data_IF_105320297050
#
_entry.id   IF_105320297050
#
_cell.length_a   1.000
_cell.length_b   1.000
_cell.length_c   1.000
_cell.angle_alpha   90.00
_cell.angle_beta   90.00
_cell.angle_gamma   90.00
#
_symmetry.space_group_name_H-M   'P 1'
#
loop_
_entity.id
_entity.type
_entity.pdbx_description
1 polymer ?
#
# COMPACT_ATOMS: atom_id res chain seq x y z
N UNK A 1 -2.42 4.78 -14.66
CA UNK A 1 -1.97 6.09 -13.89
C UNK A 1 -1.25 6.49 -15.53
N UNK A 2 -0.64 8.07 -15.07
CA UNK A 2 -0.24 8.16 -16.22
C UNK A 2 1.48 9.13 -15.41
N UNK A 3 2.22 8.99 -16.07
CA UNK A 3 3.92 9.11 -15.60
C UNK A 3 4.51 10.13 -16.60
N UNK A 4 5.13 11.05 -15.40
CA UNK A 4 6.18 11.96 -16.24
C UNK A 4 6.96 11.52 -18.09
N UNK A 5 7.27 11.67 -19.07
CA UNK A 5 8.02 10.98 -20.03
C UNK A 5 8.60 12.67 -20.17
N UNK A 6 10.13 12.29 -20.12
CA UNK A 6 10.83 13.61 -20.23
C UNK A 6 11.57 13.36 -22.00
N UNK A 7 11.24 12.73 -22.83
CA UNK A 7 11.13 12.46 -23.83
C UNK A 7 10.06 13.23 -24.87
N UNK A 8 9.12 13.64 -24.70
CA UNK A 8 7.89 13.72 -25.23
C UNK A 8 8.23 15.39 -24.90
N UNK A 9 8.22 15.95 -26.14
CA UNK A 9 8.06 17.79 -26.49
C UNK A 9 6.65 18.51 -26.17
N UNK A 10 6.58 19.80 -25.25
CA UNK A 10 5.42 20.50 -25.34
C UNK A 10 4.54 19.83 -24.52
N UNK A 11 3.24 20.07 -24.98
CA UNK A 11 1.95 19.55 -23.65
C UNK A 11 1.56 18.23 -24.53
N UNK A 12 2.17 17.08 -24.40
CA UNK A 12 1.41 15.64 -25.17
C UNK A 12 0.96 14.80 -24.30
N UNK A 13 -0.35 14.26 -24.30
CA UNK A 13 -0.01 13.10 -23.77
C UNK A 13 -0.30 11.69 -24.82
N UNK A 14 0.43 10.89 -24.13
CA UNK A 14 0.62 9.69 -24.83
C UNK A 14 -0.59 8.47 -23.99
N UNK A 15 -1.57 7.54 -24.77
CA UNK A 15 -1.98 6.87 -24.34
C UNK A 15 -1.66 5.05 -24.58
N UNK A 16 -1.38 4.60 -24.05
CA UNK A 16 -0.86 3.12 -24.77
C UNK A 16 -1.94 2.18 -24.71
N UNK A 17 -2.33 1.50 -25.59
CA UNK A 17 -3.38 0.58 -26.41
C UNK A 17 -4.41 0.24 -24.93
N UNK A 18 -3.58 -0.08 -24.04
CA UNK A 18 -4.07 -0.74 -22.77
C UNK A 18 -5.16 0.24 -22.37
N UNK A 19 -4.87 1.35 -22.04
CA UNK A 19 -5.68 2.28 -20.95
C UNK A 19 -6.59 2.45 -22.36
N UNK A 20 -7.35 2.43 -23.40
CA UNK A 20 -8.21 2.93 -24.32
C UNK A 20 -9.26 1.67 -23.68
N UNK A 21 -10.10 1.66 -22.81
CA UNK A 21 -10.68 0.90 -22.44
C UNK A 21 -12.52 1.17 -23.35
N UNK A 22 -12.63 2.08 -24.34
CA UNK A 22 -14.07 2.53 -24.86
C UNK A 22 -13.76 3.79 -25.19
N UNK A 23 -14.43 3.74 -26.38
CA UNK A 23 -14.36 4.97 -27.43
C UNK A 23 -15.36 6.25 -26.53
N UNK A 24 -14.70 7.17 -26.30
CA UNK A 24 -15.21 8.43 -25.90
C UNK A 24 -15.97 9.62 -26.59
N UNK A 25 -16.60 10.37 -26.64
CA UNK A 25 -17.49 11.32 -27.26
C UNK A 25 -16.63 12.64 -27.03
N UNK A 26 -15.47 12.62 -28.21
CA UNK A 26 -14.97 14.27 -27.55
C UNK A 26 -14.74 15.11 -26.37
N UNK A 27 -14.68 14.53 -25.30
CA UNK A 27 -14.07 15.36 -24.08
C UNK A 27 -12.76 15.43 -23.90
N UNK A 28 -12.46 16.54 -23.97
CA UNK A 28 -10.81 16.58 -23.72
C UNK A 28 -9.99 16.95 -22.64
N UNK A 29 -11.21 16.62 -21.61
CA UNK A 29 -10.89 17.04 -19.80
C UNK A 29 -10.46 15.76 -19.36
N UNK A 30 -9.25 15.52 -18.56
CA UNK A 30 -8.72 15.32 -17.17
C UNK A 30 -8.76 15.43 -16.32
N UNK A 31 -9.64 14.09 -15.54
CA UNK A 31 -10.24 14.66 -13.98
C UNK A 31 -9.06 13.75 -13.19
N UNK A 32 -7.77 14.45 -12.43
CA UNK A 32 -6.92 14.30 -11.41
C UNK A 32 -7.38 13.86 -10.33
N UNK A 33 -7.64 12.55 -9.91
CA UNK A 33 -7.95 12.43 -8.50
C UNK A 33 -6.59 12.07 -7.85
N UNK A 34 -5.42 12.12 -7.75
CA UNK A 34 -4.38 12.02 -7.20
C UNK A 34 -3.18 12.34 -8.06
N UNK A 35 -1.80 12.85 -7.14
CA UNK A 35 -0.75 12.90 -7.88
C UNK A 35 0.76 12.32 -6.54
N UNK A 36 2.00 11.64 -6.93
CA UNK A 36 3.20 11.03 -6.16
C UNK A 36 3.56 12.64 -5.91
N UNK A 37 3.09 13.52 -5.45
CA UNK A 37 3.42 14.53 -4.87
C UNK A 37 4.49 15.14 -3.91
N UNK A 38 4.35 14.06 -3.02
CA UNK A 38 5.19 13.47 -1.98
C UNK A 38 5.33 11.99 -1.67
N UNK A 39 5.86 11.46 -0.79
CA UNK A 39 6.35 10.12 -0.11
C UNK A 39 5.55 9.80 0.43
N UNK A 40 4.57 8.89 0.56
CA UNK A 40 3.38 8.30 1.70
C UNK A 40 4.44 7.57 2.75
N UNK A 41 4.57 7.62 4.01
CA UNK A 41 4.87 6.98 4.73
C UNK A 41 4.51 5.43 5.21
N UNK A 42 5.12 4.47 5.49
CA UNK A 42 5.00 3.17 5.14
C UNK A 42 4.46 2.75 6.87
N UNK A 43 2.94 2.01 6.57
CA UNK A 43 2.50 1.68 8.05
C UNK A 43 2.66 -0.25 7.85
N UNK A 44 3.11 -0.88 8.83
CA UNK A 44 2.69 -2.09 9.10
C UNK A 44 1.10 -2.35 9.07
N UNK A 45 0.49 -3.27 8.95
CA UNK A 45 -0.75 -3.79 8.97
C UNK A 45 -0.49 -5.62 9.69
N UNK A 46 -1.59 -6.10 10.51
CA UNK A 46 -1.83 -7.51 11.04
C UNK A 46 -1.23 -8.75 10.09
N UNK A 47 -2.00 -8.39 8.83
CA UNK A 47 -1.54 -9.19 7.48
C UNK A 47 -0.16 -9.24 7.26
N UNK A 48 0.48 -7.87 6.78
CA UNK A 48 1.62 -8.02 6.49
C UNK A 48 2.74 -8.47 7.74
N UNK A 49 2.70 -8.08 8.99
CA UNK A 49 3.41 -8.72 10.21
C UNK A 49 3.37 -10.18 10.06
N UNK A 50 1.74 -10.72 10.05
CA UNK A 50 2.08 -12.19 10.01
C UNK A 50 2.82 -12.86 8.50
N UNK A 51 2.76 -12.43 7.47
CA UNK A 51 3.83 -12.54 6.80
C UNK A 51 4.82 -12.77 6.79
N UNK A 52 5.69 -11.58 6.98
CA UNK A 52 6.90 -11.32 7.12
C UNK A 52 6.73 -12.41 8.57
N UNK A 53 6.73 -12.38 9.80
CA UNK A 53 6.69 -13.33 10.44
C UNK A 53 6.49 -14.86 9.86
N UNK A 54 6.11 -15.77 9.25
CA UNK A 54 6.16 -16.90 9.16
C UNK A 54 7.02 -16.92 7.67
N UNK A 55 7.48 -15.55 7.06
CA UNK A 55 8.66 -15.62 6.13
C UNK A 55 10.15 -15.80 6.99
N UNK A 56 10.24 -15.71 8.33
CA UNK A 56 11.22 -15.66 9.01
C UNK A 56 11.73 -14.02 9.36
N UNK A 57 10.98 -12.96 9.38
CA UNK A 57 11.44 -11.97 10.46
C UNK A 57 11.30 -12.15 11.64
N UNK A 58 12.56 -11.86 12.30
CA UNK A 58 12.46 -11.65 13.95
C UNK A 58 11.41 -10.68 14.14
N UNK A 59 10.90 -11.54 15.46
CA UNK A 59 9.99 -10.75 16.36
C UNK A 59 10.46 -9.36 16.95
N UNK A 60 11.86 -9.42 17.38
CA UNK A 60 12.79 -7.74 17.59
C UNK A 60 12.03 -6.86 16.92
N UNK A 61 12.53 -7.12 15.29
CA UNK A 61 11.88 -6.03 14.51
C UNK A 61 10.82 -5.21 14.54
N UNK A 62 9.96 -5.88 15.19
CA UNK A 62 8.28 -5.28 14.83
C UNK A 62 8.31 -4.68 16.37
N UNK A 63 8.75 -5.64 17.48
CA UNK A 63 8.84 -5.11 18.84
C UNK A 63 9.26 -3.73 19.28
N UNK A 64 10.34 -3.75 18.17
CA UNK A 64 11.48 -2.27 18.34
C UNK A 64 10.82 -1.11 17.71
N UNK A 65 9.92 -1.98 16.84
CA UNK A 65 9.26 -0.27 15.96
C UNK A 65 8.54 0.40 16.85
N UNK A 66 6.97 -1.15 17.56
CA UNK A 66 6.30 -0.68 18.65
C UNK A 66 6.98 0.20 19.30
N UNK A 67 7.67 -0.06 20.00
CA UNK A 67 8.35 0.26 21.11
C UNK A 67 8.70 1.66 20.99
N UNK A 68 9.41 2.02 19.70
CA UNK A 68 9.82 3.38 19.08
C UNK A 68 8.38 4.17 18.73
N UNK A 69 7.44 4.12 18.47
CA UNK A 69 6.35 4.32 17.67
C UNK A 69 5.62 4.80 19.31
N UNK A 70 5.59 3.89 20.21
CA UNK A 70 4.86 4.29 21.81
C UNK A 70 5.20 5.45 22.47
N UNK A 71 6.92 5.27 22.25
CA UNK A 71 7.69 6.19 23.02
C UNK A 71 7.66 7.59 21.98
N UNK A 72 7.82 7.70 20.59
CA UNK A 72 7.53 8.56 20.03
C UNK A 72 5.94 9.77 20.53
N UNK A 73 4.82 8.94 20.97
CA UNK A 73 3.73 9.14 21.05
C UNK A 73 3.72 9.70 22.55
N UNK A 74 4.56 9.26 23.60
CA UNK A 74 4.70 10.03 24.79
C UNK A 74 5.10 11.09 24.38
N UNK A 75 5.91 11.43 23.68
CA UNK A 75 6.78 12.68 23.50
C UNK A 75 5.98 14.21 22.81
N UNK A 76 4.86 13.57 22.41
CA UNK A 76 4.48 14.52 21.34
C UNK A 76 4.18 15.74 22.34
N UNK A 77 4.07 15.87 23.14
CA UNK A 77 3.35 17.22 24.52
C UNK A 77 4.60 17.78 24.57
N UNK A 78 5.58 17.27 24.45
CA UNK A 78 6.74 17.57 25.78
C UNK A 78 7.69 18.86 25.01
N UNK A 79 7.48 18.79 23.46
CA UNK A 79 7.88 20.07 23.17
C UNK A 79 7.12 20.49 21.71
N UNK A 80 7.17 21.77 21.42
CA UNK A 80 6.44 22.14 19.70
C UNK A 80 6.60 21.50 18.96
N UNK A 81 8.39 21.17 18.65
CA UNK A 81 9.02 20.71 17.60
C UNK A 81 8.23 19.22 17.66
N UNK A 82 8.06 18.43 18.52
CA UNK A 82 7.43 17.26 18.61
C UNK A 82 5.96 17.54 18.51
N UNK A 83 5.09 18.28 19.26
CA UNK A 83 3.60 18.38 18.52
C UNK A 83 3.40 18.67 17.06
N UNK A 84 4.60 19.73 16.33
CA UNK A 84 4.37 20.73 14.66
C UNK A 84 4.73 19.40 13.61
N UNK A 85 5.10 18.92 13.96
CA UNK A 85 6.17 17.09 13.49
C UNK A 85 5.05 16.16 13.49
N UNK A 86 4.43 15.62 14.66
CA UNK A 86 3.30 14.96 14.68
C UNK A 86 2.34 15.12 14.05
N UNK A 87 1.61 16.79 13.85
CA UNK A 87 0.30 16.54 13.34
C UNK A 87 1.01 16.71 11.99
N UNK A 88 2.17 17.52 11.68
CA UNK A 88 2.89 17.52 9.85
C UNK A 88 2.45 16.36 9.51
N UNK A 89 3.16 15.02 10.32
CA UNK A 89 2.71 13.67 9.86
C UNK A 89 1.44 12.93 9.12
N UNK A 90 0.39 13.24 10.40
CA UNK A 90 -0.76 12.99 10.48
C UNK A 90 -1.63 13.93 9.47
N UNK A 91 -0.90 14.71 8.49
CA UNK A 91 -1.84 15.91 8.13
C UNK A 91 -2.95 16.06 8.78
N UNK A 92 -2.88 16.48 9.89
CA UNK A 92 -3.85 17.14 11.09
C UNK A 92 -3.54 18.86 11.00
N UNK A 93 -4.68 19.32 10.92
CA UNK A 93 -4.78 20.41 10.74
C UNK A 93 -3.53 21.54 9.57
N UNK A 94 -3.56 20.74 8.75
CA UNK A 94 -2.59 21.19 7.48
C UNK A 94 -3.67 22.77 6.71
N UNK A 95 -4.62 22.83 6.85
CA UNK A 95 -5.87 23.71 5.91
C UNK A 95 -5.64 25.11 7.15
N UNK A 96 -5.56 24.38 8.58
CA UNK A 96 -5.66 25.61 9.29
C UNK A 96 -4.10 25.95 10.00
N UNK A 97 -2.64 25.33 9.39
CA UNK A 97 -1.30 25.97 10.05
C UNK A 97 -1.20 25.55 11.37
N UNK A 98 -1.62 24.95 11.97
CA UNK A 98 -1.54 23.93 13.20
C UNK A 98 -0.21 24.12 13.19
N UNK A 99 0.78 23.22 12.46
CA UNK A 99 2.20 22.65 12.51
C UNK A 99 2.91 24.25 12.84
N UNK A 100 2.34 24.87 11.72
CA UNK A 100 3.26 26.41 11.86
C UNK A 100 2.74 27.35 13.36
N UNK A 101 1.14 27.12 13.35
CA UNK A 101 1.10 28.28 14.59
C UNK A 101 1.87 27.70 16.27
N UNK A 102 1.24 26.52 16.08
CA UNK A 102 2.46 25.83 17.16
C UNK A 102 4.15 26.54 17.28
N UNK A 103 5.10 26.19 16.39
CA UNK A 103 5.88 26.70 16.33
C UNK A 103 6.11 28.43 16.34
N UNK A 104 5.29 29.00 16.03
CA UNK A 104 5.08 30.58 16.03
C UNK A 104 4.63 30.99 17.82
N UNK A 105 4.22 30.45 18.02
CA UNK A 105 3.68 30.89 19.35
C UNK A 105 4.79 29.84 20.45
N UNK A 106 6.07 29.14 20.05
CA UNK A 106 7.44 28.70 20.78
C UNK A 106 7.85 30.33 20.61
N UNK A 107 8.01 30.32 18.86
CA UNK A 107 9.12 31.54 18.92
C UNK A 107 9.04 33.03 19.79
N UNK A 108 7.98 32.83 20.08
CA UNK A 108 7.12 33.93 20.90
C UNK A 108 7.30 33.99 22.54
N UNK A 109 7.77 32.52 23.27
CA UNK A 109 7.72 32.46 24.47
C UNK A 109 6.38 31.92 24.83
N UNK A 110 5.77 31.69 23.92
CA UNK A 110 4.06 31.46 24.33
C UNK A 110 3.98 29.71 24.44
N UNK A 111 3.37 29.49 25.49
CA UNK A 111 3.18 27.89 26.03
C UNK A 111 1.48 27.73 24.91
N UNK A 112 2.09 26.81 24.03
CA UNK A 112 0.69 26.23 23.23
C UNK A 112 -0.13 25.37 24.23
N UNK A 113 0.56 24.73 25.18
CA UNK A 113 0.00 23.35 25.94
C UNK A 113 -1.09 24.51 27.14
N UNK A 114 -0.97 25.68 26.90
CA UNK A 114 -2.29 26.59 27.90
C UNK A 114 -3.45 26.90 27.13
N UNK A 115 -2.87 26.57 25.38
CA UNK A 115 -4.50 26.82 24.50
C UNK A 115 -5.13 25.94 24.63
N UNK A 116 -6.27 25.38 25.35
CA UNK A 116 -7.18 24.59 25.34
C UNK A 116 -7.80 23.78 23.58
N UNK A 117 -7.65 24.84 23.02
CA UNK A 117 -8.02 24.44 21.91
C UNK A 117 -6.92 23.47 20.72
N UNK A 118 -5.39 23.99 21.14
CA UNK A 118 -4.39 23.25 20.59
C UNK A 118 -4.14 21.74 21.82
N UNK A 119 -4.36 22.10 22.76
CA UNK A 119 -4.39 20.72 23.67
C UNK A 119 -5.20 19.95 22.87
N UNK A 120 -6.28 19.98 23.01
CA UNK A 120 -7.55 19.12 22.31
C UNK A 120 -7.24 18.78 21.40
N UNK A 121 -6.90 19.68 19.90
CA UNK A 121 -6.55 19.11 18.79
C UNK A 121 -5.25 17.73 19.00
N UNK A 122 -4.02 18.40 19.40
CA UNK A 122 -3.01 16.92 20.06
C UNK A 122 -3.29 16.19 20.56
N UNK A 123 -5.08 15.98 21.47
CA UNK A 123 -4.84 14.96 22.53
C UNK A 123 -5.61 13.67 21.42
N UNK A 124 -6.67 14.47 20.97
CA UNK A 124 -7.36 14.02 19.93
C UNK A 124 -7.20 13.10 18.40
N UNK A 125 -5.59 13.63 18.21
CA UNK A 125 -5.13 13.14 17.36
C UNK A 125 -4.15 12.15 18.07
N UNK A 126 -3.68 12.46 19.13
CA UNK A 126 -2.93 11.83 20.06
C UNK A 126 -3.92 9.94 19.88
N UNK A 127 -4.95 10.01 20.57
CA UNK A 127 -5.89 8.83 20.73
C UNK A 127 -6.59 8.44 20.18
N UNK A 128 -6.62 8.75 18.38
CA UNK A 128 -6.73 8.19 17.06
C UNK A 128 -5.02 7.22 17.05
N UNK A 129 -4.44 8.18 17.24
CA UNK A 129 -3.04 7.23 16.84
C UNK A 129 -3.36 6.08 17.93
N UNK A 130 -3.69 5.83 18.99
CA UNK A 130 -3.32 4.86 20.09
C UNK A 130 -4.26 4.07 19.69
N UNK A 131 -5.35 4.45 19.23
CA UNK A 131 -5.95 3.82 18.86
C UNK A 131 -6.22 2.59 17.43
N UNK A 132 -5.20 3.15 16.49
CA UNK A 132 -5.26 2.96 15.36
C UNK A 132 -3.74 1.60 15.75
N UNK A 133 -2.74 1.93 16.54
CA UNK A 133 -1.98 1.32 16.85
C UNK A 133 -2.30 0.08 17.52
N UNK A 134 -3.63 -0.10 18.79
CA UNK A 134 -4.27 -1.11 19.17
C UNK A 134 -5.00 -1.84 18.19
N UNK A 135 -5.51 -1.10 17.45
CA UNK A 135 -6.59 -2.21 16.97
C UNK A 135 -6.50 -2.13 15.46
N UNK A 136 -5.54 -1.75 15.11
CA UNK A 136 -4.82 -1.83 13.49
C UNK A 136 -3.82 -2.44 13.13
N UNK A 137 -2.94 -2.42 14.23
CA UNK A 137 -1.31 -2.42 14.46
C UNK A 137 -0.39 -1.54 13.28
N UNK A 138 -1.11 -0.50 13.10
CA UNK A 138 -0.52 0.45 12.90
C UNK A 138 0.87 1.22 12.81
N UNK A 139 1.67 0.06 12.62
CA UNK A 139 3.60 0.46 13.32
C UNK A 139 3.92 1.32 11.97
N UNK A 140 4.62 2.65 12.21
CA UNK A 140 5.91 3.14 10.93
C UNK A 140 6.84 2.88 11.21
N UNK A 141 7.05 2.16 9.81
CA UNK A 141 8.65 2.04 9.28
C UNK A 141 9.12 3.02 8.85
N UNK A 142 10.28 3.61 9.45
CA UNK A 142 10.63 4.81 8.99
C UNK A 142 11.97 4.36 8.16
N UNK A 143 12.50 3.36 7.58
CA UNK A 143 13.20 3.03 6.53
C UNK A 143 11.68 1.78 5.19
N UNK A 144 10.54 2.23 4.99
CA UNK A 144 10.24 2.03 4.35
C UNK A 144 9.27 3.35 3.55
N UNK A 145 8.98 3.53 2.52
CA UNK A 145 7.77 3.92 1.72
C UNK A 145 6.56 3.50 1.00
N UNK A 146 5.47 3.90 1.21
CA UNK A 146 4.12 3.45 0.14
C UNK A 146 4.07 4.36 -1.14
N UNK A 147 4.48 3.72 -1.97
CA UNK A 147 4.42 4.24 -3.36
C UNK A 147 3.67 3.99 -4.66
N UNK A 148 3.40 4.96 -5.29
CA UNK A 148 2.59 4.03 -6.88
C UNK A 148 3.92 3.43 -7.36
N UNK A 149 3.33 2.46 -8.31
CA UNK A 149 4.26 1.92 -9.23
C UNK A 149 3.65 2.56 -10.50
N UNK A 150 5.17 2.00 -11.42
CA UNK A 150 4.57 2.37 -12.82
C UNK A 150 5.98 1.59 -13.77
N UNK A 151 5.56 1.82 -14.89
CA UNK A 151 6.51 0.76 -15.81
C UNK A 151 8.03 1.64 -16.41
N UNK A 152 9.00 1.20 -16.20
CA UNK A 152 9.83 1.83 -17.30
C UNK A 152 9.61 1.61 -18.65
N UNK A 153 9.36 2.33 -18.83
CA UNK A 153 9.51 2.64 -20.42
C UNK A 153 10.63 2.63 -21.61
N UNK A 154 11.49 2.67 -20.78
CA UNK A 154 13.05 2.49 -21.49
C UNK A 154 13.35 1.60 -21.88
N UNK A 155 12.87 0.30 -20.80
CA UNK A 155 13.69 -1.38 -21.06
C UNK A 155 14.69 -1.27 -20.49
N UNK A 156 15.63 -0.20 -19.22
CA UNK A 156 16.58 -0.22 -18.85
C UNK A 156 17.00 -1.44 -17.95
N UNK A 157 16.04 -1.56 -16.95
CA UNK A 157 15.48 -2.31 -15.84
C UNK A 157 15.83 -3.68 -16.44
N UNK A 158 16.82 -4.62 -15.31
CA UNK A 158 16.26 -5.94 -15.73
C UNK A 158 14.87 -7.01 -14.80
N UNK A 159 15.00 -7.64 -14.93
CA UNK A 159 13.83 -8.77 -13.87
C UNK A 159 14.36 -8.65 -12.51
N UNK A 160 13.65 -8.79 -11.40
CA UNK A 160 13.77 -8.46 -10.60
C UNK A 160 14.74 -6.68 -10.17
N UNK A 161 14.84 -5.38 -10.97
CA UNK A 161 15.16 -4.84 -10.73
C UNK A 161 14.20 -3.55 -10.56
N UNK A 162 14.37 -2.91 -9.38
CA UNK A 162 13.69 -1.02 -9.88
C UNK A 162 14.65 -0.47 -9.89
N UNK A 163 14.19 1.09 -9.96
CA UNK A 163 14.15 2.28 -9.87
C UNK A 163 13.37 2.71 -8.90
N UNK A 164 13.99 3.22 -7.80
CA UNK A 164 13.30 4.31 -6.92
C UNK A 164 13.96 5.52 -6.58
N UNK A 165 13.44 6.75 -6.42
CA UNK A 165 13.96 7.73 -5.63
C UNK A 165 12.97 8.68 -5.13
N UNK A 166 13.31 9.23 -3.66
CA UNK A 166 12.23 9.91 -2.28
C UNK A 166 13.09 11.40 -3.02
N UNK A 167 11.89 12.10 -3.39
CA UNK A 167 12.00 13.68 -3.22
C UNK A 167 11.15 14.72 -1.56
N UNK A 168 11.56 14.54 -0.95
CA UNK A 168 11.07 15.22 0.25
C UNK A 168 10.74 16.85 -0.21
N UNK A 169 9.76 17.08 0.97
CA UNK A 169 9.41 18.28 0.96
C UNK A 169 10.10 19.67 0.64
N UNK A 170 11.31 19.58 0.78
CA UNK A 170 12.72 20.50 0.86
C UNK A 170 13.25 20.38 -0.30
N UNK A 171 12.78 19.48 -1.21
CA UNK A 171 13.50 18.77 -2.73
C UNK A 171 14.89 18.21 -2.35
N UNK A 172 15.12 17.52 -1.24
CA UNK A 172 16.33 16.81 -1.13
C UNK A 172 15.91 15.42 -1.28
N UNK A 173 16.75 14.85 -2.52
CA UNK A 173 16.48 13.43 -3.25
C UNK A 173 17.49 12.18 -2.39
N UNK A 174 16.45 11.03 -2.11
CA UNK A 174 17.09 9.89 -1.74
C UNK A 174 16.71 8.96 -2.52
N UNK A 175 18.08 8.75 -2.94
CA UNK A 175 17.97 7.12 -3.63
C UNK A 175 18.00 5.86 -3.33
N UNK A 176 17.32 4.80 -3.51
CA UNK A 176 16.93 3.58 -3.16
C UNK A 176 17.50 3.02 -3.92
N UNK A 177 18.61 2.16 -3.29
CA UNK A 177 19.93 1.29 -4.21
C UNK A 177 20.28 0.08 -3.22
N UNK A 178 20.36 -1.37 -3.67
CA UNK A 178 20.75 -1.99 -2.96
C UNK A 178 20.28 -3.18 -3.11
N UNK A 179 20.52 -4.63 -2.70
CA UNK A 179 20.17 -5.54 -2.82
C UNK A 179 19.61 -6.18 -1.58
N UNK A 180 18.01 -7.12 -1.88
CA UNK A 180 17.06 -7.56 -0.87
C UNK A 180 16.68 -6.12 -0.21
N UNK A 181 15.73 -5.78 -1.36
CA UNK A 181 14.93 -4.37 -0.76
C UNK A 181 13.48 -5.27 -0.57
N UNK A 182 12.73 -5.42 0.37
CA UNK A 182 11.08 -6.10 0.35
C UNK A 182 10.70 -4.76 -0.24
N UNK A 183 9.95 -5.71 -1.33
CA UNK A 183 8.52 -4.70 -1.96
C UNK A 183 7.02 -6.14 -1.75
N UNK A 184 6.15 -5.21 -1.45
CA UNK A 184 4.83 -5.99 -1.35
C UNK A 184 3.69 -4.92 -2.03
N UNK A 185 2.50 -5.39 -2.05
CA UNK A 185 1.12 -4.99 -2.31
C UNK A 185 0.28 -4.82 -1.07
N UNK A 186 -0.10 -3.67 -1.09
CA UNK A 186 -1.65 -4.22 -0.03
C UNK A 186 -3.11 -4.16 -1.13
N UNK A 187 -3.89 -4.94 -0.58
CA UNK A 187 -3.81 -6.31 0.34
C UNK A 187 -2.85 -7.33 0.26
N UNK A 188 -1.50 -7.49 0.90
CA UNK A 188 -0.84 -9.05 1.11
C UNK A 188 -1.50 -10.05 2.01
N UNK A 189 -2.34 -11.42 1.00
CA UNK A 189 -2.26 -12.87 2.26
C UNK A 189 -1.67 -14.15 1.80
N UNK A 190 -0.75 -13.77 0.84
CA UNK A 190 -0.50 -15.11 0.30
C UNK A 190 1.18 -14.71 0.74
N UNK A 191 2.28 -15.48 1.36
CA UNK A 191 3.94 -15.27 1.39
C UNK A 191 4.65 -14.88 0.41
N UNK A 192 4.53 -15.19 -0.95
CA UNK A 192 4.74 -14.80 -1.62
C UNK A 192 4.31 -13.60 -2.81
N UNK A 193 3.11 -12.90 -2.10
CA UNK A 193 3.30 -11.19 -2.24
C UNK A 193 4.25 -10.17 -1.92
N UNK A 194 5.11 -11.25 -0.66
CA UNK A 194 6.39 -10.38 -0.42
C UNK A 194 7.80 -11.01 -1.31
N UNK A 195 8.46 -9.78 -2.23
CA UNK A 195 9.22 -10.30 -3.19
C UNK A 195 10.33 -9.66 -2.52
N UNK A 196 11.87 -9.98 -3.04
CA UNK A 196 13.12 -8.96 -2.86
C UNK A 196 13.60 -8.57 -3.95
N UNK A 197 13.97 -7.60 -4.34
CA UNK A 197 14.28 -6.37 -5.58
C UNK A 197 15.70 -5.57 -4.95
N UNK A 198 16.36 -6.14 -6.05
CA UNK A 198 17.44 -4.90 -6.45
C UNK A 198 16.95 -3.49 -6.75
N UNK A 199 17.57 -2.45 -5.94
CA UNK A 199 17.55 -0.86 -6.37
C UNK A 199 18.81 -0.64 -7.14
N UNK A 200 18.56 -0.03 -8.20
CA UNK A 200 19.55 0.02 -9.22
C UNK A 200 19.18 1.34 -9.64
N UNK A 201 20.66 1.83 -10.20
CA UNK A 201 20.17 4.00 -10.56
C UNK A 201 20.63 3.62 -12.02
N UNK A 202 19.91 4.61 -12.73
CA UNK A 202 19.89 4.35 -14.20
C UNK A 202 21.25 5.72 -14.93
N UNK A 203 21.86 5.35 -15.63
CA UNK A 203 22.73 6.00 -16.08
C UNK A 203 22.72 7.46 -16.39
N UNK A 204 23.22 8.24 -16.33
CA UNK A 204 23.06 9.98 -16.31
C UNK A 204 22.52 9.87 -18.08
N UNK A 205 21.63 11.29 -18.10
CA UNK A 205 20.92 11.43 -19.46
C UNK A 205 19.53 10.72 -19.06
N UNK A 206 19.35 9.50 -18.84
CA UNK A 206 18.12 8.64 -18.49
C UNK A 206 17.27 9.01 -18.74
N UNK A 207 15.71 8.89 -19.26
CA UNK A 207 14.32 9.80 -18.40
C UNK A 207 13.97 9.14 -17.33
N UNK A 208 14.10 8.07 -16.73
CA UNK A 208 13.73 7.84 -15.66
C UNK A 208 14.49 8.49 -14.20
N UNK A 209 15.22 9.47 -14.55
CA UNK A 209 15.38 10.28 -14.17
C UNK A 209 14.98 11.42 -13.37
N UNK A 210 14.11 11.67 -14.09
CA UNK A 210 13.46 12.86 -13.95
C UNK A 210 11.91 12.42 -12.52
N UNK A 211 11.58 10.92 -12.56
CA UNK A 211 10.97 10.00 -11.96
C UNK A 211 11.18 10.18 -10.37
N UNK A 212 10.42 10.87 -9.58
CA UNK A 212 10.53 10.51 -8.51
C UNK A 212 9.30 9.98 -7.55
N UNK A 213 9.43 9.63 -5.93
CA UNK A 213 8.26 9.04 -5.37
C UNK A 213 7.40 8.49 -5.74
N UNK A 214 8.03 7.61 -6.70
CA UNK A 214 7.05 6.19 -7.69
C UNK A 214 8.27 5.30 -7.09
N UNK A 215 7.80 3.93 -7.54
CA UNK A 215 8.55 2.68 -8.09
C UNK A 215 8.57 2.05 -9.47
N UNK A 216 9.92 2.11 -10.18
CA UNK A 216 9.75 1.89 -11.52
C UNK A 216 9.89 0.89 -11.89
N UNK A 217 9.18 -0.27 -12.27
CA UNK A 217 9.41 -1.29 -12.55
C UNK A 217 9.78 -2.23 -13.49
N UNK A 218 10.58 -3.30 -14.09
CA UNK A 218 11.35 -3.83 -15.15
C UNK A 218 10.05 -4.08 -15.67
N UNK A 219 10.09 -3.89 -17.12
CA UNK A 219 9.18 -4.91 -18.31
C UNK A 219 9.85 -6.04 -18.84
N UNK A 220 10.84 -6.23 -18.32
CA UNK A 220 11.31 -7.92 -18.42
C UNK A 220 11.48 -8.64 -17.21
N UNK A 221 10.99 -10.16 -17.91
CA UNK A 221 11.22 -11.46 -17.34
C UNK A 221 10.20 -11.94 -17.69
N UNK A 222 9.60 -13.36 -17.28
CA UNK A 222 8.41 -14.16 -17.09
C UNK A 222 6.99 -13.87 -17.20
N UNK A 223 7.27 -13.12 -15.73
CA UNK A 223 6.17 -12.50 -15.24
C UNK A 223 6.42 -11.51 -14.82
N UNK A 224 5.89 -10.34 -15.23
CA UNK A 224 5.60 -9.13 -14.27
C UNK A 224 5.46 -9.54 -13.33
N UNK A 225 6.80 -8.27 -12.15
CA UNK A 225 6.76 -8.02 -10.54
C UNK A 225 5.64 -7.50 -10.09
N UNK A 226 4.68 -6.30 -10.50
CA UNK A 226 3.63 -6.04 -10.07
C UNK A 226 2.69 -6.45 -10.31
N UNK A 227 2.47 -8.14 -11.03
CA UNK A 227 1.52 -9.13 -10.88
C UNK A 227 1.99 -10.46 -10.01
N UNK A 228 3.26 -10.61 -9.71
CA UNK A 228 3.52 -10.96 -8.17
C UNK A 228 3.50 -10.43 -7.33
N UNK A 229 2.65 -9.18 -7.35
CA UNK A 229 2.96 -8.88 -5.79
C UNK A 229 1.13 -8.48 -5.93
N UNK A 230 0.39 -9.37 -5.28
CA UNK A 230 -1.22 -9.66 -5.20
C UNK A 230 -1.94 -9.25 -6.15
N UNK A 231 -1.53 -9.23 -6.73
CA UNK A 231 -1.93 -9.52 -8.62
C UNK A 231 -2.23 -7.82 -9.24
N UNK A 232 -0.51 -7.02 -8.94
CA UNK A 232 -0.94 -5.50 -9.01
C UNK A 232 -1.12 -5.41 -11.00
N UNK A 233 -0.97 -3.93 -11.21
CA UNK A 233 -1.43 -4.17 -12.69
C UNK A 233 -1.00 -2.31 -13.15
N UNK A 234 -0.76 -1.94 -12.00
CA UNK A 234 -0.05 -0.23 -12.38
C UNK A 234 -1.37 0.41 -12.86
N UNK A 235 -2.28 -0.05 -12.66
CA UNK A 235 -3.52 1.64 -12.97
C UNK A 235 -3.50 2.54 -11.71
N UNK A 236 -2.98 2.21 -10.80
CA UNK A 236 -2.97 3.25 -9.62
C UNK A 236 -2.14 2.74 -8.38
N UNK A 237 -1.69 1.68 -8.58
CA UNK A 237 -1.64 0.70 -7.63
C UNK A 237 -0.14 1.61 -6.64
N UNK A 238 -0.55 1.01 -5.25
CA UNK A 238 1.06 1.68 -4.59
C UNK A 238 1.33 0.55 -4.08
N UNK A 239 2.68 0.48 -3.91
CA UNK A 239 3.86 -0.32 -3.42
C UNK A 239 4.64 -0.29 -2.20
N UNK A 240 4.76 -0.99 -1.61
CA UNK A 240 5.92 -1.07 -0.13
C UNK A 240 7.02 -1.23 -0.38
N UNK A 241 7.82 -0.40 0.00
CA UNK A 241 9.24 -0.38 -0.49
C UNK A 241 10.03 -0.68 0.80
N UNK A 242 10.59 -0.87 1.56
CA UNK A 242 11.54 -1.19 2.95
C UNK A 242 13.08 -1.50 2.47
N UNK A 243 13.77 -0.87 2.96
CA UNK A 243 15.12 -1.11 2.76
C UNK A 243 15.92 -1.24 4.51
N UNK A 244 15.14 -1.69 5.56
CA UNK A 244 15.49 -2.51 6.77
C UNK A 244 16.16 -3.19 6.65
N UNK A 245 17.68 -3.94 6.42
CA UNK A 245 17.69 -4.93 7.01
C UNK A 245 17.58 -6.07 8.25
N UNK A 246 17.07 -5.46 9.00
CA UNK A 246 16.06 -6.02 9.87
C UNK A 246 15.18 -6.28 10.08
N UNK A 247 13.60 -6.03 8.75
CA UNK A 247 13.38 -6.49 7.96
C UNK A 247 13.28 -7.74 7.23
N UNK A 248 14.21 -7.90 6.93
CA UNK A 248 15.01 -8.77 5.55
C UNK A 248 14.32 -10.41 6.30
N UNK A 249 13.07 -10.91 5.32
CA UNK A 249 12.76 -12.27 5.57
C UNK A 249 13.66 -13.91 5.18
N UNK A 250 13.67 -14.83 6.18
CA UNK A 250 14.60 -15.39 5.29
C UNK A 250 14.39 -16.63 4.61
N UNK A 251 13.27 -16.59 4.65
CA UNK A 251 12.32 -17.60 3.00
C UNK A 251 11.80 -16.36 2.42
N UNK A 252 11.73 -16.66 0.84
CA UNK A 252 11.10 -16.58 -0.11
C UNK A 252 10.42 -16.94 -0.65
N UNK A 253 9.34 -16.87 -0.79
CA UNK A 253 7.94 -17.89 -1.28
C UNK A 253 7.94 -17.29 -2.72
N UNK A 254 7.49 -18.62 -3.81
CA UNK A 254 7.05 -18.05 -4.97
C UNK A 254 5.87 -17.55 -5.11
N UNK A 255 5.35 -16.15 -6.17
CA UNK A 255 4.49 -15.40 -5.91
C UNK A 255 3.01 -16.75 -5.96
N UNK A 256 1.98 -16.23 -5.45
CA UNK A 256 0.90 -16.77 -6.19
C UNK A 256 0.14 -16.61 -7.70
N UNK A 257 -0.13 -17.54 -7.76
CA UNK A 257 -1.02 -17.05 -9.04
C UNK A 257 -2.06 -16.97 -8.84
N UNK A 258 -2.69 -15.58 -9.58
CA UNK A 258 -3.74 -15.32 -9.14
C UNK A 258 -3.96 -14.58 -10.91
N UNK A 259 -5.14 -15.90 -11.21
CA UNK A 259 -6.20 -15.76 -12.69
C UNK A 259 -6.36 -15.14 -12.67
N UNK A 260 -6.31 -14.06 -14.19
CA UNK A 260 -6.88 -13.02 -14.41
C UNK A 260 -8.34 -13.25 -14.53
N UNK A 261 -9.56 -13.31 -14.11
CA UNK A 261 -10.86 -13.55 -14.80
C UNK A 261 -11.62 -12.68 -16.02
N UNK A 262 -12.15 -13.28 -17.01
CA UNK A 262 -12.48 -12.39 -17.84
C UNK A 262 -14.23 -12.38 -17.00
N UNK A 263 -14.35 -10.94 -17.34
CA UNK A 263 -15.99 -10.33 -17.57
C UNK A 263 -16.99 -10.84 -17.89
N UNK A 264 -18.15 -11.22 -17.29
CA UNK A 264 -19.30 -11.94 -17.43
C UNK A 264 -19.66 -10.97 -18.82
N UNK A 265 -19.95 -11.59 -19.71
CA UNK A 265 -20.62 -10.93 -20.96
C UNK A 265 -21.67 -10.96 -20.87
N UNK A 266 -22.64 -10.37 -21.13
CA UNK A 266 -24.35 -10.34 -21.00
C UNK A 266 -24.75 -10.60 -22.62
N UNK A 267 -24.06 -10.49 -23.44
CA UNK A 267 -24.33 -10.65 -24.64
C UNK A 267 -24.92 -9.75 -25.66
N UNK A 268 -25.18 -8.13 -24.72
CA UNK A 268 -26.18 -6.96 -25.16
C UNK A 268 -25.59 -5.87 -24.09
N UNK A 269 -26.38 -4.93 -24.94
CA UNK A 269 -25.63 -3.77 -24.17
C UNK A 269 -26.37 -3.55 -23.08
N UNK A 270 -25.49 -3.20 -22.19
CA UNK A 270 -25.91 -2.91 -20.58
C UNK A 270 -26.76 -1.95 -20.11
N UNK A 271 -28.27 -2.12 -19.42
CA UNK A 271 -29.40 -1.70 -19.28
C UNK A 271 -29.37 -0.95 -17.89
N UNK A 272 -29.98 -0.06 -17.49
CA UNK A 272 -29.84 0.63 -16.18
C UNK A 272 -30.32 -0.42 -15.04
N UNK A 273 -31.37 -1.54 -15.28
CA UNK A 273 -31.80 -2.68 -15.13
C UNK A 273 -30.93 -3.36 -14.35
N UNK A 274 -29.93 -3.54 -15.29
CA UNK A 274 -28.66 -4.84 -15.51
C UNK A 274 -28.00 -4.19 -14.18
N UNK A 275 -27.38 -2.79 -14.38
CA UNK A 275 -26.60 -2.43 -13.23
C UNK A 275 -27.18 -2.33 -12.12
N UNK A 276 -28.43 -1.71 -11.97
CA UNK A 276 -29.19 -2.10 -10.54
C UNK A 276 -28.90 -3.37 -9.96
N UNK A 277 -29.44 -4.67 -10.79
CA UNK A 277 -29.45 -5.47 -10.08
C UNK A 277 -28.18 -6.20 -10.05
N UNK A 278 -26.99 -6.01 -10.96
CA UNK A 278 -25.49 -6.19 -10.40
C UNK A 278 -25.22 -5.19 -8.94
N UNK A 279 -25.65 -4.06 -8.92
CA UNK A 279 -25.33 -3.28 -7.44
C UNK A 279 -26.11 -4.36 -6.15
N UNK A 280 -27.38 -5.08 -6.35
CA UNK A 280 -28.09 -5.66 -5.40
C UNK A 280 -27.41 -6.76 -5.26
N UNK A 281 -26.77 -7.46 -6.49
CA UNK A 281 -26.32 -8.83 -6.21
C UNK A 281 -25.02 -8.65 -5.47
N UNK A 282 -24.23 -7.45 -5.74
CA UNK A 282 -22.64 -7.02 -5.22
C UNK A 282 -23.00 -7.13 -3.70
N UNK A 283 -24.11 -6.12 -3.10
CA UNK A 283 -24.53 -6.14 -1.94
C UNK A 283 -24.45 -6.75 -0.87
N UNK A 284 -25.28 -8.26 -1.65
CA UNK A 284 -25.66 -9.24 -1.07
C UNK A 284 -24.62 -10.78 -1.13
N UNK A 285 -23.93 -10.43 -1.83
CA UNK A 285 -23.01 -11.43 -1.62
C UNK A 285 -21.53 -11.21 -1.94
N UNK A 286 -21.01 -9.57 -1.22
CA UNK A 286 -19.48 -9.15 -0.83
C UNK A 286 -19.34 -9.70 0.50
N UNK A 287 -18.18 -10.43 -0.50
CA UNK A 287 -17.72 -11.64 1.14
C UNK A 287 -16.16 -11.36 1.36
N UNK A 288 -15.47 -10.39 0.44
CA UNK A 288 -13.94 -9.86 1.06
C UNK A 288 -13.51 -9.27 2.32
N UNK A 289 -14.40 -9.17 3.01
CA UNK A 289 -14.36 -8.32 4.53
C UNK A 289 -14.47 -9.82 5.52
N UNK A 290 -15.17 -10.97 5.07
CA UNK A 290 -15.47 -12.17 5.98
C UNK A 290 -13.97 -12.50 5.22
N UNK A 291 -13.67 -13.08 4.42
CA UNK A 291 -12.81 -14.07 3.55
C UNK A 291 -11.39 -13.03 4.20
N UNK A 292 -10.99 -11.90 4.17
CA UNK A 292 -10.12 -11.34 5.01
C UNK A 292 -9.76 -11.93 6.82
N UNK A 293 -10.77 -11.45 7.46
CA UNK A 293 -11.00 -12.18 8.52
C UNK A 293 -11.05 -13.39 8.92
N UNK A 294 -11.42 -14.53 8.06
CA UNK A 294 -11.08 -15.62 8.21
C UNK A 294 -9.46 -16.16 7.93
N UNK A 295 -9.09 -15.76 6.90
CA UNK A 295 -7.69 -15.85 6.61
C UNK A 295 -6.77 -15.38 7.51
N UNK A 296 -7.05 -14.25 8.43
CA UNK A 296 -6.28 -14.08 9.44
C UNK A 296 -6.12 -14.83 10.80
N UNK A 297 -7.59 -15.31 11.10
CA UNK A 297 -7.85 -16.48 12.24
C UNK A 297 -7.03 -17.45 11.75
N UNK A 298 -7.45 -17.92 10.80
CA UNK A 298 -6.75 -18.99 10.36
C UNK A 298 -4.64 -19.09 10.48
N UNK A 299 -4.08 -17.88 9.87
CA UNK A 299 -3.31 -17.56 9.92
C UNK A 299 -2.68 -17.56 11.69
N UNK A 300 -3.17 -17.36 12.02
CA UNK A 300 -2.98 -17.03 13.40
C UNK A 300 -2.63 -18.09 14.20
N UNK A 301 -4.03 -19.57 14.10
CA UNK A 301 -3.70 -20.70 14.74
C UNK A 301 -3.52 -21.82 13.92
N UNK A 302 -3.22 -21.30 12.60
CA UNK A 302 -2.43 -22.98 11.83
C UNK A 302 -0.76 -22.46 12.00
N UNK A 303 -0.23 -24.29 12.50
CA UNK A 303 1.14 -24.21 12.40
C UNK A 303 1.96 -23.63 11.48
N UNK A 304 1.39 -23.73 10.21
CA UNK A 304 2.16 -23.10 8.70
C UNK A 304 1.70 -21.92 8.93
N UNK A 305 0.83 -21.30 9.60
CA UNK A 305 0.57 -19.52 9.46
C UNK A 305 -0.23 -19.51 7.78
N UNK A 306 0.34 -18.77 7.49
CA UNK A 306 -0.16 -18.28 5.94
C UNK A 306 0.37 -19.08 4.62
N UNK A 307 0.81 -19.89 5.14
CA UNK A 307 1.61 -21.15 4.31
C UNK A 307 0.47 -22.20 4.26
N UNK A 308 -0.62 -22.52 5.36
CA UNK A 308 -1.46 -23.57 5.44
C UNK A 308 -2.33 -23.26 4.15
N UNK A 309 -2.68 -24.08 3.72
CA UNK A 309 -3.32 -24.44 2.50
C UNK A 309 -4.65 -23.96 2.43
N UNK A 310 -5.48 -23.88 3.71
CA UNK A 310 -6.69 -23.25 3.78
C UNK A 310 -6.63 -21.68 3.80
N UNK A 311 -5.36 -20.78 4.35
CA UNK A 311 -4.99 -19.95 3.90
C UNK A 311 -4.60 -19.73 2.74
N UNK A 312 -3.57 -20.31 2.03
CA UNK A 312 -3.77 -20.37 0.16
C UNK A 312 -5.16 -19.92 -0.30
N UNK A 313 -5.98 -20.97 -0.05
CA UNK A 313 -7.76 -20.75 -0.82
C UNK A 313 -7.84 -19.47 -0.76
N UNK A 314 -7.69 -19.33 0.70
CA UNK A 314 -8.47 -17.90 1.39
C UNK A 314 -7.96 -16.69 0.11
N UNK A 315 -6.72 -16.84 0.58
CA UNK A 315 -5.53 -15.55 -0.36
C UNK A 315 -6.21 -15.82 -2.31
N UNK A 316 -6.32 -16.74 -2.58
CA UNK A 316 -7.04 -16.80 -3.98
C UNK A 316 -8.56 -16.40 -4.19
N UNK A 317 -9.31 -16.94 -3.07
CA UNK A 317 -10.80 -15.96 -3.15
C UNK A 317 -10.84 -14.88 -2.55
N UNK A 318 -9.85 -14.09 -1.85
CA UNK A 318 -10.07 -12.80 -1.70
C UNK A 318 -9.63 -12.04 -2.98
N UNK A 319 -8.61 -12.98 -3.75
CA UNK A 319 -8.10 -11.95 -5.33
C UNK A 319 -9.28 -11.56 -5.95
N UNK A 320 -9.97 -12.91 -6.07
CA UNK A 320 -11.43 -12.80 -7.05
C UNK A 320 -12.44 -11.79 -6.63
N UNK A 321 -12.59 -11.78 -4.78
CA UNK A 321 -13.39 -10.87 -4.56
C UNK A 321 -13.16 -9.74 -4.92
N UNK A 322 -11.72 -9.29 -4.70
CA UNK A 322 -11.74 -7.90 -5.32
C UNK A 322 -11.84 -7.67 -6.31
N UNK A 323 -11.83 -8.31 -7.42
CA UNK A 323 -12.40 -7.83 -8.46
C UNK A 323 -13.53 -8.27 -9.11
N UNK A 324 -14.26 -8.50 -8.10
CA UNK A 324 -15.86 -9.16 -8.38
C UNK A 324 -16.46 -8.07 -9.38
N UNK A 325 -16.11 -6.15 -8.97
CA UNK A 325 -16.72 -5.52 -9.13
C UNK A 325 -16.37 -4.94 -10.75
N UNK A 326 -15.60 -5.58 -10.94
CA UNK A 326 -14.78 -5.85 -12.63
C UNK A 326 -15.40 -6.93 -12.94
N UNK A 327 -15.36 -8.19 -12.95
CA UNK A 327 -15.43 -9.70 -13.52
C UNK A 327 -17.03 -9.86 -13.47
N UNK A 328 -17.98 -9.26 -12.29
CA UNK A 328 -19.16 -9.93 -11.90
C UNK A 328 -19.33 -11.37 -11.80
N UNK A 329 -18.22 -12.16 -11.44
CA UNK A 329 -18.29 -13.37 -10.65
C UNK A 329 -18.52 -12.98 -9.24
N UNK A 330 -19.94 -13.67 -8.23
CA UNK A 330 -19.31 -13.41 -7.09
C UNK A 330 -18.04 -14.51 -6.31
N UNK A 331 -17.90 -14.39 -5.43
CA UNK A 331 -17.29 -15.38 -4.42
C UNK A 331 -18.27 -16.37 -3.32
N UNK A 332 -18.45 -17.25 -3.79
CA UNK A 332 -18.97 -17.98 -2.62
C UNK A 332 -18.31 -18.93 -1.71
N UNK A 333 -18.10 -18.15 -0.75
CA UNK A 333 -17.25 -18.85 0.52
C UNK A 333 -18.41 -19.89 1.58
N UNK A 334 -18.12 -21.24 0.72
CA UNK A 334 -19.22 -22.50 1.35
C UNK A 334 -17.89 -22.81 3.18
N UNK A 335 -17.29 -21.85 3.60
CA UNK A 335 -16.36 -21.61 5.04
C UNK A 335 -17.71 -22.03 5.90
N UNK A 336 -17.49 -23.28 6.58
CA UNK A 336 -18.49 -22.91 7.60
C UNK A 336 -17.57 -22.65 8.72
N UNK A 337 -17.67 -21.62 9.45
CA UNK A 337 -16.86 -20.75 10.77
C UNK A 337 -17.08 -21.59 11.89
N UNK A 338 -17.89 -22.01 12.02
CA UNK A 338 -18.23 -23.23 13.11
C UNK A 338 -17.12 -24.46 12.99
N UNK A 339 -16.75 -25.35 11.85
CA UNK A 339 -16.29 -25.70 11.93
C UNK A 339 -14.63 -25.99 11.82
N UNK A 340 -14.27 -24.37 11.64
CA UNK A 340 -12.89 -23.92 12.06
C UNK A 340 -12.78 -23.43 13.15
N UNK A 341 -13.42 -23.58 14.31
CA UNK A 341 -13.38 -22.71 15.52
C UNK A 341 -13.40 -23.51 16.42
N UNK A 342 -14.25 -25.11 16.07
CA UNK A 342 -14.02 -26.25 16.88
C UNK A 342 -13.05 -27.35 16.56
N UNK A 343 -12.72 -27.00 15.50
CA UNK A 343 -11.29 -27.79 15.76
C UNK A 343 -9.65 -27.07 16.18
N UNK A 344 -10.21 -25.96 16.79
CA UNK A 344 -8.95 -25.20 17.21
C UNK A 344 -9.18 -25.35 18.64
N UNK A 345 -10.31 -25.88 19.67
CA UNK A 345 -10.36 -25.77 20.68
C UNK A 345 -9.40 -27.00 20.79
N UNK A 346 -7.99 -27.60 21.40
CA UNK A 346 -7.46 -28.74 21.65
C UNK A 346 -6.39 -27.99 22.18
#
# INVERSE_FOLDING_TARGET
MISLDSRLEGNQLVLRPSMIKFEASNKTDIEICEGAWKPLPLYLNRQFIKILEDMGTEDGFFLNLQAKEVERLRMIIESPYNASTFLKRQSVGEVLYLPWLINKLSSMNLNFRRDGFLRNVLEMAFLIEIRLLKHKTRIPVEKGWHLHGIMDETGFLQEGQIYCVIKDEYGSLKVITGKDLIISRAPALHPGDVQLVEGVMPPQGSPLRALHNCIVFSQKGSRDLPSQLSGGDLDGDRYYIIWDQAAKPKKVFKPADYPRLDPIDIGRSVTKEDMMDFFIQFMETDQLGRIAVLHRILADHRILGTLDNDCCTLAEMHSTAVDFSKTGIPVIAEFKLREVVANTTV
#
